data_IF_499963352524
#
_entry.id   IF_499963352524
#
_cell.length_a   1.000
_cell.length_b   1.000
_cell.length_c   1.000
_cell.angle_alpha   90.00
_cell.angle_beta   90.00
_cell.angle_gamma   90.00
#
_symmetry.space_group_name_H-M   'P 1'
#
loop_
_entity.id
_entity.type
_entity.pdbx_description
1 polymer ?
#
# COMPACT_ATOMS: atom_id res chain seq x y z
N UNK A 1 -11.52 -11.75 -0.67
CA UNK A 1 -10.79 -11.86 0.36
C UNK A 1 -9.57 -12.89 0.44
N UNK A 2 -10.42 -14.41 0.27
CA UNK A 2 -9.57 -15.30 -0.29
C UNK A 2 -9.70 -15.55 -1.86
N UNK A 3 -9.71 -14.56 -2.46
CA UNK A 3 -9.09 -14.31 -3.63
C UNK A 3 -7.19 -14.24 -4.02
N UNK A 4 -6.62 -14.82 -4.78
CA UNK A 4 -5.48 -14.53 -4.65
C UNK A 4 -4.70 -13.29 -5.42
N UNK A 5 -4.02 -12.77 -4.90
CA UNK A 5 -3.70 -11.08 -5.35
C UNK A 5 -3.18 -11.74 -6.62
N UNK A 6 -1.92 -12.76 -6.39
CA UNK A 6 -1.24 -13.30 -7.36
C UNK A 6 -0.72 -14.61 -6.86
N UNK A 7 -0.23 -15.44 -8.23
CA UNK A 7 0.18 -17.08 -7.86
C UNK A 7 1.64 -16.67 -8.06
N UNK A 8 2.23 -17.37 -7.16
CA UNK A 8 3.76 -17.40 -7.49
C UNK A 8 4.51 -19.21 -7.32
N UNK A 9 4.65 -19.58 -8.82
CA UNK A 9 5.15 -21.03 -8.64
C UNK A 9 4.04 -21.98 -8.30
N UNK A 10 2.83 -21.64 -8.38
CA UNK A 10 1.48 -22.47 -7.72
C UNK A 10 1.45 -22.08 -6.54
N UNK A 11 1.60 -21.38 -5.92
CA UNK A 11 1.30 -21.02 -4.27
C UNK A 11 0.41 -19.23 -4.28
N UNK A 12 -0.91 -19.49 -4.34
CA UNK A 12 -1.53 -17.92 -4.19
C UNK A 12 -0.94 -17.13 -2.79
N UNK A 13 -1.03 -15.84 -3.21
CA UNK A 13 -1.08 -15.15 -2.40
C UNK A 13 -2.20 -14.31 -2.32
N UNK A 14 -2.40 -13.89 -0.50
CA UNK A 14 -4.27 -13.30 -0.61
C UNK A 14 -3.68 -12.17 0.10
N UNK A 15 -4.44 -11.12 0.53
CA UNK A 15 -4.04 -9.84 1.20
C UNK A 15 -3.58 -10.20 2.79
N UNK A 16 -4.61 -11.92 3.36
CA UNK A 16 -3.97 -11.51 4.47
C UNK A 16 -2.84 -11.96 5.27
N UNK A 17 -1.98 -12.47 4.31
CA UNK A 17 -1.06 -13.22 3.56
C UNK A 17 0.44 -11.35 3.62
N UNK A 18 -0.26 -10.66 3.23
CA UNK A 18 0.48 -8.96 2.57
C UNK A 18 0.21 -9.03 3.96
N UNK A 19 -0.74 -9.04 4.40
CA UNK A 19 -0.94 -8.09 5.95
C UNK A 19 -0.75 -8.78 7.23
N UNK A 20 -0.01 -9.95 7.51
CA UNK A 20 -0.15 -11.29 8.19
C UNK A 20 -1.14 -10.98 9.08
N UNK A 21 -2.57 -10.74 8.59
CA UNK A 21 -3.83 -10.66 9.49
C UNK A 21 -4.89 -11.35 8.62
N UNK A 22 -4.96 -12.89 9.93
CA UNK A 22 -5.72 -14.03 8.99
C UNK A 22 -7.35 -13.60 9.13
N UNK A 23 -7.74 -12.41 10.11
CA UNK A 23 -9.12 -12.04 10.15
C UNK A 23 -9.14 -11.21 9.56
N UNK A 24 -8.54 -10.64 8.17
CA UNK A 24 -9.20 -9.50 6.98
C UNK A 24 -9.94 -10.01 6.29
N UNK A 25 -11.27 -9.99 5.63
CA UNK A 25 -11.94 -10.24 4.90
C UNK A 25 -12.72 -9.41 3.86
N UNK A 26 -12.38 -8.26 3.86
CA UNK A 26 -12.65 -7.57 2.63
C UNK A 26 -11.87 -7.23 1.51
N UNK A 27 -12.82 -7.19 0.33
CA UNK A 27 -11.81 -7.12 -0.90
C UNK A 27 -11.50 -5.75 -0.95
N UNK A 28 -10.42 -5.53 -1.52
CA UNK A 28 -9.31 -4.21 -1.75
C UNK A 28 -9.21 -4.06 -3.09
N UNK A 29 -8.58 -2.54 -3.59
CA UNK A 29 -8.45 -2.07 -4.62
C UNK A 29 -6.54 -2.42 -4.12
N UNK A 30 -5.67 -3.18 -4.51
CA UNK A 30 -4.21 -2.67 -4.29
C UNK A 30 -3.41 -2.10 -5.29
N UNK A 31 -2.63 -1.29 -5.21
CA UNK A 31 -2.26 -0.41 -5.85
C UNK A 31 -0.90 -0.82 -5.72
N UNK A 32 0.35 -1.60 -6.44
CA UNK A 32 1.46 -1.23 -6.12
C UNK A 32 2.52 -0.43 -6.69
N UNK A 33 2.94 0.66 -6.31
CA UNK A 33 3.95 1.79 -6.71
C UNK A 33 5.74 1.41 -6.35
N UNK A 34 5.92 0.57 -7.54
CA UNK A 34 7.18 0.56 -7.25
C UNK A 34 8.63 1.25 -6.97
N UNK A 35 9.57 1.55 -6.39
CA UNK A 35 10.33 2.96 -6.57
C UNK A 35 12.08 2.52 -6.91
N UNK A 36 12.39 2.88 -7.98
CA UNK A 36 13.55 2.40 -8.54
C UNK A 36 14.45 3.16 -7.48
N UNK A 37 15.99 3.03 -8.00
CA UNK A 37 17.37 3.78 -7.63
C UNK A 37 17.05 5.26 -7.68
N UNK A 38 16.36 5.87 -8.44
CA UNK A 38 16.25 7.29 -9.49
C UNK A 38 15.12 7.98 -8.10
N UNK A 39 14.00 7.25 -7.89
CA UNK A 39 12.40 7.98 -7.19
C UNK A 39 12.97 8.29 -6.01
N UNK A 40 12.15 9.07 -5.05
CA UNK A 40 11.75 9.57 -4.33
C UNK A 40 11.79 8.68 -3.24
N UNK A 41 12.30 7.90 -2.04
CA UNK A 41 12.27 7.01 -1.20
C UNK A 41 11.39 7.72 0.38
N UNK A 42 10.96 8.68 0.26
CA UNK A 42 10.33 8.95 1.34
C UNK A 42 8.79 8.87 1.54
N UNK A 43 8.03 8.40 1.75
CA UNK A 43 6.57 8.31 1.92
C UNK A 43 5.79 9.27 2.50
N UNK A 44 4.56 9.33 1.80
CA UNK A 44 3.94 10.69 2.03
C UNK A 44 2.08 9.84 2.69
N UNK A 45 1.49 10.63 3.75
CA UNK A 45 -0.03 9.92 3.49
C UNK A 45 -1.14 10.56 2.33
N UNK A 46 -1.21 9.24 2.35
CA UNK A 46 -2.50 9.55 0.55
C UNK A 46 -3.54 10.63 0.90
N UNK A 47 -4.16 9.97 2.18
CA UNK A 47 -5.46 10.99 2.84
C UNK A 47 -5.18 10.96 4.07
N UNK A 48 -5.23 12.10 4.89
CA UNK A 48 -4.85 12.44 6.18
C UNK A 48 -5.92 12.03 7.25
N UNK A 49 -5.57 11.62 8.51
CA UNK A 49 -5.62 10.55 8.99
C UNK A 49 -5.17 9.96 10.50
N UNK A 50 -5.46 9.32 11.22
CA UNK A 50 -4.45 8.88 12.13
C UNK A 50 -3.90 7.58 12.16
N UNK A 51 -2.60 7.58 12.08
CA UNK A 51 -1.86 6.25 11.99
C UNK A 51 -1.34 5.25 13.01
N UNK A 52 -1.77 4.15 12.92
CA UNK A 52 -0.92 3.02 13.62
C UNK A 52 0.23 2.35 12.33
N UNK A 53 1.14 2.02 13.05
CA UNK A 53 2.11 0.80 11.91
C UNK A 53 2.77 -0.31 12.89
N UNK A 54 3.35 -1.20 12.20
CA UNK A 54 3.77 -2.79 12.66
C UNK A 54 4.81 -3.19 11.53
N UNK A 55 6.04 -3.37 11.89
CA UNK A 55 6.53 -4.23 11.49
C UNK A 55 6.43 -5.28 11.33
N UNK A 56 6.53 -6.15 10.12
CA UNK A 56 6.80 -7.68 9.57
C UNK A 56 7.64 -8.03 9.72
N UNK A 57 8.09 -8.60 9.95
CA UNK A 57 9.79 -9.55 9.81
C UNK A 57 9.56 -10.11 8.41
N UNK A 58 10.85 -10.55 7.76
CA UNK A 58 11.00 -11.42 6.97
C UNK A 58 10.67 -13.07 6.95
N UNK A 59 10.12 -13.20 6.25
CA UNK A 59 9.73 -14.72 6.68
C UNK A 59 10.83 -15.80 6.50
N UNK A 60 11.69 -15.38 5.47
CA UNK A 60 12.86 -15.99 5.62
C UNK A 60 14.10 -15.34 5.97
N UNK A 61 15.23 -15.79 6.28
CA UNK A 61 16.88 -15.43 7.04
C UNK A 61 17.15 -14.05 5.97
N UNK A 62 16.49 -13.98 4.67
CA UNK A 62 17.07 -12.70 3.66
C UNK A 62 15.85 -12.23 3.11
N UNK A 63 16.13 -11.14 2.30
CA UNK A 63 14.98 -10.48 1.60
C UNK A 63 15.19 -10.76 0.18
N UNK A 64 13.97 -10.32 -0.74
CA UNK A 64 15.02 -11.34 -1.83
C UNK A 64 14.96 -9.96 -2.67
N UNK A 65 15.84 -10.20 -3.70
CA UNK A 65 16.08 -8.94 -4.64
C UNK A 65 14.70 -8.89 -5.36
N UNK A 66 14.50 -7.57 -5.59
CA UNK A 66 13.43 -6.75 -6.27
C UNK A 66 14.22 -6.19 -7.66
N UNK A 67 15.56 -6.43 -8.28
CA UNK A 67 16.33 -6.28 -9.47
C UNK A 67 15.30 -6.77 -10.69
N UNK A 68 14.93 -7.84 -10.76
CA UNK A 68 14.02 -8.58 -11.81
C UNK A 68 12.70 -8.31 -12.09
N UNK A 69 11.81 -7.45 -10.84
CA UNK A 69 10.98 -6.91 -11.39
C UNK A 69 10.73 -5.42 -11.56
N UNK A 70 12.18 -4.94 -11.12
CA UNK A 70 12.42 -3.66 -11.50
C UNK A 70 12.68 -3.88 -13.48
N UNK A 71 13.19 -4.66 -13.92
CA UNK A 71 13.58 -4.87 -15.37
C UNK A 71 12.09 -5.46 -16.24
N UNK A 72 11.35 -6.08 -15.11
CA UNK A 72 10.12 -6.49 -15.47
C UNK A 72 9.03 -5.20 -15.94
N UNK A 73 8.82 -3.99 -15.22
CA UNK A 73 8.27 -3.06 -15.02
C UNK A 73 8.92 -1.65 -16.33
N UNK A 74 10.06 -1.79 -16.03
CA UNK A 74 10.89 -1.17 -17.44
C UNK A 74 10.43 -1.61 -18.45
N UNK A 75 10.16 -2.97 -19.19
CA UNK A 75 10.02 -3.54 -20.09
C UNK A 75 8.43 -3.40 -20.16
N UNK A 76 7.62 -3.13 -18.98
CA UNK A 76 6.23 -2.88 -19.12
C UNK A 76 5.50 -4.51 -19.01
N UNK A 77 6.20 -5.37 -18.54
CA UNK A 77 6.00 -6.65 -18.47
C UNK A 77 5.95 -6.69 -16.55
N UNK A 78 5.09 -7.76 -16.31
CA UNK A 78 4.74 -8.11 -15.19
C UNK A 78 5.05 -9.95 -15.11
N UNK A 79 5.90 -10.28 -14.44
CA UNK A 79 6.29 -11.83 -13.97
C UNK A 79 6.11 -11.85 -12.94
N UNK A 80 4.43 -12.78 -12.12
CA UNK A 80 4.56 -13.66 -11.17
C UNK A 80 5.28 -13.87 -10.70
N UNK A 81 6.13 -14.76 -11.12
CA UNK A 81 7.49 -15.36 -10.64
C UNK A 81 8.43 -15.02 -9.62
N UNK A 82 8.73 -13.34 -10.11
CA UNK A 82 9.43 -12.04 -9.61
C UNK A 82 9.13 -11.66 -8.34
N UNK A 83 7.59 -12.01 -8.10
CA UNK A 83 6.86 -11.34 -7.22
C UNK A 83 6.96 -11.73 -5.50
N UNK A 84 8.04 -12.56 -4.58
CA UNK A 84 8.17 -13.67 -4.30
C UNK A 84 8.45 -12.51 -2.99
N UNK A 85 8.83 -11.77 -3.26
CA UNK A 85 9.18 -10.57 -2.54
C UNK A 85 7.98 -10.37 -1.58
N UNK A 86 7.15 -9.99 -2.03
CA UNK A 86 5.71 -9.31 -1.63
C UNK A 86 5.42 -9.88 -0.15
N UNK A 87 5.47 -11.29 0.01
CA UNK A 87 5.40 -11.66 1.28
C UNK A 87 6.67 -12.29 2.12
N UNK A 88 7.92 -12.27 1.45
CA UNK A 88 8.92 -13.04 1.93
C UNK A 88 10.02 -11.68 2.47
N UNK A 89 9.83 -10.46 2.19
CA UNK A 89 10.79 -9.22 2.44
C UNK A 89 10.07 -8.67 4.07
N UNK A 90 10.90 -8.05 4.75
CA UNK A 90 10.86 -7.19 5.47
C UNK A 90 9.66 -6.09 5.03
N UNK A 91 9.01 -6.37 5.72
CA UNK A 91 7.50 -5.40 5.34
C UNK A 91 7.03 -4.33 6.63
N UNK A 92 6.37 -3.29 6.25
CA UNK A 92 5.89 -2.66 7.45
C UNK A 92 4.01 -2.28 7.07
N UNK A 93 3.51 -2.60 7.36
CA UNK A 93 1.72 -2.09 7.33
C UNK A 93 1.66 -0.63 8.48
N UNK A 94 0.94 -0.02 7.81
CA UNK A 94 0.74 1.50 8.23
C UNK A 94 -0.24 1.78 8.28
N UNK A 95 -1.62 1.14 8.96
CA UNK A 95 -2.99 1.55 8.67
C UNK A 95 -3.25 3.03 9.28
N UNK A 96 -4.00 3.71 8.32
CA UNK A 96 -4.74 4.82 8.60
C UNK A 96 -6.30 5.26 8.56
N UNK A 97 -6.60 5.77 9.53
CA UNK A 97 -8.46 5.95 10.13
C UNK A 97 -8.16 7.23 9.59
N UNK A 98 -9.14 7.18 8.96
CA UNK A 98 -9.40 8.90 8.11
C UNK A 98 -10.99 9.06 8.76
N UNK A 99 -11.16 9.82 10.01
CA UNK A 99 -12.04 9.76 10.93
C UNK A 99 -13.56 11.12 9.68
N UNK A 100 -12.66 12.20 8.82
CA UNK A 100 -13.20 12.53 7.80
C UNK A 100 -14.59 12.02 7.09
N UNK A 101 -13.78 10.91 6.87
CA UNK A 101 -14.68 9.63 5.92
C UNK A 101 -15.39 8.56 6.55
N UNK A 102 -14.29 8.84 7.02
CA UNK A 102 -15.13 7.22 8.72
C UNK A 102 -14.30 5.95 7.55
N UNK A 103 -13.58 6.45 7.10
CA UNK A 103 -12.73 5.31 6.33
C UNK A 103 -11.16 5.00 6.84
N UNK A 104 -11.01 3.51 6.62
CA UNK A 104 -9.42 2.88 6.76
C UNK A 104 -8.81 2.15 5.65
N UNK A 105 -7.50 2.68 5.41
CA UNK A 105 -6.85 2.10 4.41
C UNK A 105 -5.18 1.55 4.67
N UNK A 106 -4.55 1.16 4.21
CA UNK A 106 -3.09 0.88 4.55
C UNK A 106 -2.09 0.78 3.37
N UNK A 107 -0.92 1.33 3.82
CA UNK A 107 0.35 1.55 3.07
C UNK A 107 1.10 0.19 3.73
N UNK A 108 1.44 -0.92 2.77
CA UNK A 108 2.39 -1.71 3.05
C UNK A 108 3.65 -1.22 2.07
N UNK A 109 4.49 -0.91 2.90
CA UNK A 109 5.99 -0.29 2.80
C UNK A 109 7.20 -2.16 2.45
N UNK A 110 7.52 -2.40 1.73
CA UNK A 110 8.08 -3.76 1.53
C UNK A 110 9.67 -3.33 0.66
N UNK A 111 10.34 -3.76 1.28
CA UNK A 111 12.02 -3.78 1.61
C UNK A 111 12.74 -4.83 0.13
N UNK A 112 13.73 -3.58 0.01
CA UNK A 112 13.85 -5.22 -1.01
C UNK A 112 15.90 -5.65 -0.49
N UNK A 113 16.23 -6.61 -1.11
CA UNK A 113 17.32 -7.37 -0.58
C UNK A 113 18.71 -6.30 0.17
N UNK A 114 18.93 -5.38 -0.44
CA UNK A 114 19.95 -4.90 0.42
C UNK A 114 19.73 -3.81 1.49
N UNK A 115 18.10 -3.51 1.66
CA UNK A 115 17.60 -2.82 2.80
C UNK A 115 16.71 -3.26 3.69
N UNK A 116 17.63 -3.40 4.92
CA UNK A 116 17.08 -4.06 6.24
C UNK A 116 16.15 -2.71 7.35
N UNK A 117 16.04 -1.51 6.97
CA UNK A 117 15.45 -0.38 7.32
C UNK A 117 14.36 0.43 6.58
N UNK A 118 13.33 -0.15 7.17
CA UNK A 118 11.86 0.80 6.70
C UNK A 118 11.73 1.45 8.30
N UNK A 119 12.08 3.03 7.75
CA UNK A 119 12.15 3.68 9.12
C UNK A 119 10.81 4.57 8.80
N UNK A 120 10.30 4.90 10.33
CA UNK A 120 9.19 6.06 10.53
C UNK A 120 9.92 7.34 10.75
N UNK A 121 9.47 8.46 10.52
CA UNK A 121 10.00 9.23 10.97
C UNK A 121 9.75 9.88 12.37
N UNK A 122 8.28 9.74 13.24
CA UNK A 122 8.35 9.29 14.43
C UNK A 122 8.19 8.01 15.08
N UNK A 123 8.19 7.40 16.52
CA UNK A 123 8.01 6.18 17.28
C UNK A 123 6.50 6.57 18.18
N UNK A 124 5.86 7.30 17.55
CA UNK A 124 4.62 7.46 18.34
C UNK A 124 3.43 6.27 17.13
N UNK A 125 2.68 5.67 18.16
CA UNK A 125 1.59 5.94 17.54
C UNK A 125 0.53 6.53 17.83
N UNK A 126 -1.02 6.25 16.61
CA UNK A 126 -1.72 7.04 16.95
C UNK A 126 -1.77 8.23 16.86
N UNK A 127 -0.55 8.75 15.72
CA UNK A 127 -0.21 9.83 15.43
C UNK A 127 -1.37 10.33 14.33
N UNK A 128 -1.63 11.89 13.96
CA UNK A 128 -2.23 12.41 13.27
C UNK A 128 -1.38 13.13 12.19
N UNK A 129 -1.86 12.81 11.17
CA UNK A 129 -1.13 13.11 9.87
C UNK A 129 -2.02 14.10 8.94
N UNK A 130 -2.16 14.56 8.42
CA UNK A 130 -2.35 15.53 7.26
C UNK A 130 -2.17 15.01 5.63
N UNK A 131 -2.85 15.16 4.44
CA UNK A 131 -2.46 14.21 3.41
C UNK A 131 -1.32 15.19 2.65
N UNK A 132 -0.54 14.53 1.79
CA UNK A 132 1.05 14.63 1.68
C UNK A 132 1.59 15.16 2.52
N UNK A 133 1.46 14.83 3.76
CA UNK A 133 2.71 14.74 4.80
C UNK A 133 3.89 13.74 4.90
N UNK A 134 5.04 13.73 5.40
CA UNK A 134 6.13 12.46 5.02
C UNK A 134 6.44 12.17 6.85
N UNK A 135 5.58 10.71 6.50
CA UNK A 135 5.75 10.03 7.57
C UNK A 135 6.71 8.52 7.47
N UNK A 136 7.15 8.64 6.64
CA UNK A 136 8.64 7.53 6.53
C UNK A 136 9.35 7.22 5.60
N UNK A 137 10.75 6.59 5.35
CA UNK A 137 11.26 6.57 4.22
C UNK A 137 11.81 4.76 4.15
N UNK A 138 11.92 4.46 3.00
CA UNK A 138 12.66 3.37 2.51
C UNK A 138 13.53 3.66 2.18
N UNK A 139 15.07 3.00 2.56
CA UNK A 139 16.30 2.42 1.54
C UNK A 139 15.89 2.30 0.01
N UNK A 140 16.66 2.77 -0.64
CA UNK A 140 16.98 1.72 -2.09
C UNK A 140 16.51 0.62 -2.58
N UNK A 141 15.93 0.90 -3.90
CA UNK A 141 15.38 -0.05 -4.60
C UNK A 141 14.00 -0.40 -3.04
N UNK A 142 12.53 -0.60 -3.56
CA UNK A 142 11.23 -1.08 -2.75
C UNK A 142 9.88 -0.47 -3.66
N UNK A 143 9.11 -1.26 -2.86
CA UNK A 143 8.20 -1.11 -3.00
C UNK A 143 6.69 -0.60 -1.95
N UNK A 144 5.90 0.19 -2.52
CA UNK A 144 5.09 0.55 -1.30
C UNK A 144 3.54 0.19 -2.18
N UNK A 145 2.64 -0.46 -1.23
CA UNK A 145 1.13 -1.13 -1.57
C UNK A 145 0.38 -0.19 -1.13
N UNK A 146 -0.11 0.64 -2.31
CA UNK A 146 -1.96 1.27 -1.19
C UNK A 146 -2.59 0.30 -1.11
N UNK A 147 -3.43 -0.32 -0.25
CA UNK A 147 -4.33 -0.93 0.08
C UNK A 147 -5.78 -0.33 0.15
N UNK A 148 -6.67 -0.23 -0.79
CA UNK A 148 -8.03 0.34 0.04
C UNK A 148 -9.59 -0.17 -0.25
N UNK A 149 -9.35 -0.89 1.21
CA UNK A 149 -10.93 -2.13 1.34
C UNK A 149 -12.17 -1.41 0.89
N UNK A 150 -12.59 -2.45 -0.28
CA UNK A 150 -13.87 -1.63 -1.24
C UNK A 150 -15.27 -1.44 -0.12
N UNK A 151 -15.84 -0.32 0.00
CA UNK A 151 -16.98 -0.31 0.80
C UNK A 151 -18.26 0.64 0.21
N UNK A 152 -19.04 -0.21 0.16
CA UNK A 152 -20.20 0.28 -0.28
C UNK A 152 -20.84 1.73 -0.48
N UNK A 153 -20.04 2.16 0.43
CA UNK A 153 -20.58 3.60 0.68
C UNK A 153 -19.54 4.58 -0.55
N UNK A 154 -18.67 4.46 -1.16
CA UNK A 154 -17.91 4.73 -1.85
C UNK A 154 -17.53 4.20 -3.35
N UNK A 155 -17.18 5.03 -4.39
CA UNK A 155 -16.97 4.32 -5.66
C UNK A 155 -15.23 4.90 -5.71
N UNK A 156 -14.58 4.00 -6.34
CA UNK A 156 -13.41 4.04 -6.16
C UNK A 156 -13.17 4.28 -8.05
N UNK A 157 -12.55 5.54 -7.97
CA UNK A 157 -11.68 5.52 -9.87
C UNK A 157 -10.09 5.60 -9.76
N UNK A 158 -9.42 4.55 -10.44
CA UNK A 158 -8.21 4.26 -10.72
C UNK A 158 -8.08 6.30 -11.81
N UNK A 159 -6.83 7.10 -12.13
CA UNK A 159 -6.33 7.99 -12.50
C UNK A 159 -5.20 7.70 -13.33
N UNK A 160 -4.69 6.71 -13.05
CA UNK A 160 -3.12 6.11 -13.54
C UNK A 160 -3.55 4.80 -14.05
N UNK A 161 -2.81 4.14 -14.98
CA UNK A 161 -2.55 3.08 -15.55
C UNK A 161 -1.59 2.07 -15.18
N UNK A 162 -1.56 1.14 -15.44
CA UNK A 162 -0.61 0.14 -14.95
C UNK A 162 0.80 0.33 -16.15
N UNK A 163 2.11 0.39 -15.19
CA UNK A 163 2.97 0.62 -15.93
C UNK A 163 3.23 2.33 -15.80
N UNK A 164 2.30 3.04 -15.73
CA UNK A 164 2.44 5.20 -15.95
C UNK A 164 3.70 5.14 -14.71
N UNK A 165 4.43 6.24 -15.02
CA UNK A 165 5.24 6.77 -13.53
C UNK A 165 4.40 7.77 -13.14
N UNK A 166 4.53 7.71 -11.58
CA UNK A 166 4.04 8.71 -10.56
C UNK A 166 5.16 9.39 -9.84
N UNK A 167 4.68 10.96 -9.65
CA UNK A 167 5.22 11.67 -8.74
C UNK A 167 4.81 11.61 -7.37
N UNK A 168 5.62 11.63 -6.25
CA UNK A 168 5.11 11.86 -5.09
C UNK A 168 4.74 12.58 -4.72
N UNK A 169 3.43 12.59 -4.10
CA UNK A 169 3.01 13.97 -3.35
C UNK A 169 2.08 14.82 -4.55
N UNK A 170 2.43 15.15 -5.80
CA UNK A 170 1.87 15.51 -7.06
C UNK A 170 1.00 15.00 -7.73
N UNK A 171 0.93 13.73 -8.24
CA UNK A 171 -0.58 12.79 -9.00
C UNK A 171 -0.46 12.25 -8.39
N UNK A 172 -2.40 12.49 -8.81
CA UNK A 172 -2.95 11.88 -7.69
C UNK A 172 -3.42 9.68 -8.15
N UNK A 173 -3.55 9.06 -7.81
CA UNK A 173 -3.78 7.45 -7.62
C UNK A 173 -5.09 7.04 -8.05
N UNK A 174 -6.00 7.40 -7.04
CA UNK A 174 -7.48 7.32 -7.06
C UNK A 174 -8.41 8.29 -6.36
N UNK A 175 -8.97 8.44 -7.63
CA UNK A 175 -10.56 9.70 -6.67
C UNK A 175 -11.72 8.81 -5.98
N UNK A 176 -11.80 8.93 -4.61
CA UNK A 176 -12.87 8.41 -4.08
C UNK A 176 -14.11 9.52 -3.85
N UNK A 177 -15.40 8.75 -4.23
CA UNK A 177 -16.82 9.93 -3.93
C UNK A 177 -17.54 8.65 -3.46
N UNK A 178 -18.23 10.03 -2.72
CA UNK A 178 -19.44 8.85 -2.02
C UNK A 178 -20.52 8.65 -2.99
N UNK A 179 -20.99 7.28 -3.18
CA UNK A 179 -22.20 6.79 -3.52
C UNK A 179 -23.34 7.65 -3.76
N UNK A 180 -24.36 7.54 -4.70
CA UNK A 180 -25.46 8.73 -5.00
C UNK A 180 -26.58 7.80 -3.80
N UNK A 181 -26.47 6.71 -3.08
CA UNK A 181 -26.93 5.97 -2.28
C UNK A 181 -26.68 6.89 -0.67
N UNK A 182 -25.54 7.03 -0.97
CA UNK A 182 -24.97 7.81 0.14
C UNK A 182 -25.38 9.18 0.49
N UNK A 183 -25.30 9.60 -0.77
CA UNK A 183 -25.54 11.50 -0.64
C UNK A 183 -26.73 11.95 -0.65
N UNK A 184 -28.02 10.63 -0.61
CA UNK A 184 -29.18 10.50 -0.12
C UNK A 184 -29.55 10.34 0.88
N UNK A 185 -28.70 9.75 2.15
CA UNK A 185 -28.99 9.18 3.01
C UNK A 185 -29.34 10.57 4.07
N UNK A 186 -30.45 10.56 5.00
CA UNK A 186 -30.55 11.56 5.63
C UNK A 186 -29.99 11.83 7.41
N UNK A 187 -28.93 10.69 7.42
CA UNK A 187 -28.06 10.74 8.47
C UNK A 187 -26.36 11.01 8.50
N UNK A 188 -26.20 11.94 7.41
CA UNK A 188 -25.19 12.86 7.51
C UNK A 188 -25.29 13.68 8.70
N UNK A 189 -24.53 13.72 9.47
CA UNK A 189 -23.86 13.70 10.77
C UNK A 189 -23.39 15.14 10.11
N UNK A 190 -23.13 16.33 10.05
CA UNK A 190 -22.64 17.40 9.39
C UNK A 190 -21.39 17.61 10.75
N UNK A 191 -20.12 17.44 10.49
CA UNK A 191 -19.64 18.00 11.80
C UNK A 191 -18.47 19.26 10.37
#
# INVERSE_FOLDING_TARGET
PNEPIIEIKGVDYTLQDVLQDPDYNQPALVIGIFMSFYDVHVNRIPYGGVLTYQALDAIESYNKPMLAVEHDILSRTINPNNMGYLTNNERMWNKIYSPSIDYTYYLVQIADEDVNVISHFTNDQNEIFAQNERFSFIRWGSQVDLVLPLDERFDFQTLQNVTDHVEAGVDPLVKIKPTEHELKSPYRSYF
#
